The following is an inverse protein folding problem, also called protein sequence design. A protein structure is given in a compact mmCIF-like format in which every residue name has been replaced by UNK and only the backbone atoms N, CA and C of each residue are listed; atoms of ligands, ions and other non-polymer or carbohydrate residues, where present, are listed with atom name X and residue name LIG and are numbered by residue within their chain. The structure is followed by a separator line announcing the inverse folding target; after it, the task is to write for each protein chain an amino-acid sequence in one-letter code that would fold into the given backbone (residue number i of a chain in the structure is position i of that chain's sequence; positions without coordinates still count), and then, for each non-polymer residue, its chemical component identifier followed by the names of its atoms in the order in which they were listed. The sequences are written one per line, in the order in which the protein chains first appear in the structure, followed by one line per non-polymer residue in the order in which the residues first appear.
data_IF_266939776767
#
_entry.id   IF_266939776767
#
_cell.length_a   1.000
_cell.length_b   1.000
_cell.length_c   1.000
_cell.angle_alpha   90.00
_cell.angle_beta   90.00
_cell.angle_gamma   90.00
#
_symmetry.space_group_name_H-M   'P 1'
#
loop_
_entity.id
_entity.type
_entity.pdbx_description
1 polymer ?
#
# COMPACT_ATOMS: atom_id res chain seq x y z
N UNK A 1 -50.35 -44.21 -39.83
CA UNK A 1 -50.20 -42.82 -40.00
C UNK A 1 -49.82 -42.13 -38.45
N UNK A 2 -49.51 -41.88 -37.44
CA UNK A 2 -48.89 -41.00 -36.53
C UNK A 2 -50.10 -40.15 -35.82
N UNK A 3 -50.35 -41.03 -34.86
CA UNK A 3 -50.58 -40.68 -33.37
C UNK A 3 -49.70 -40.14 -32.45
N UNK A 4 -49.73 -38.32 -32.44
CA UNK A 4 -48.42 -37.86 -31.69
C UNK A 4 -48.43 -38.18 -29.80
N UNK A 5 -47.31 -39.44 -29.58
CA UNK A 5 -47.14 -39.77 -28.57
C UNK A 5 -45.91 -38.23 -27.91
N UNK A 6 -46.62 -37.60 -27.58
CA UNK A 6 -45.29 -36.63 -26.87
C UNK A 6 -45.97 -35.57 -26.05
N UNK A 7 -47.38 -35.53 -25.72
CA UNK A 7 -48.08 -34.39 -24.99
C UNK A 7 -48.17 -34.82 -23.67
N UNK A 8 -49.14 -36.22 -23.40
CA UNK A 8 -48.99 -36.79 -22.16
C UNK A 8 -48.26 -36.32 -20.93
N UNK A 9 -46.81 -36.69 -21.22
CA UNK A 9 -45.53 -36.71 -20.00
C UNK A 9 -45.55 -35.86 -19.28
N UNK A 10 -46.39 -34.39 -19.70
CA UNK A 10 -46.20 -32.92 -18.97
C UNK A 10 -47.22 -32.62 -18.03
N UNK A 11 -48.38 -33.87 -17.65
CA UNK A 11 -49.19 -33.38 -16.98
C UNK A 11 -48.73 -34.42 -15.50
N UNK A 12 -47.91 -34.95 -15.09
CA UNK A 12 -48.24 -36.29 -13.92
C UNK A 12 -48.09 -35.09 -12.82
N UNK A 13 -48.30 -35.18 -11.94
CA UNK A 13 -48.53 -34.52 -10.28
C UNK A 13 -47.15 -34.37 -10.00
N UNK A 14 -46.12 -35.43 -10.10
CA UNK A 14 -44.78 -35.41 -10.05
C UNK A 14 -44.30 -34.29 -10.47
N UNK A 15 -44.39 -34.09 -11.77
CA UNK A 15 -43.68 -33.32 -13.01
C UNK A 15 -44.07 -31.87 -12.52
N UNK A 16 -45.51 -31.52 -12.16
CA UNK A 16 -45.90 -30.22 -11.44
C UNK A 16 -45.21 -29.87 -10.15
N UNK A 17 -45.02 -30.95 -9.17
CA UNK A 17 -44.74 -30.53 -8.27
C UNK A 17 -43.13 -30.28 -8.15
N UNK A 18 -42.31 -30.62 -9.00
CA UNK A 18 -40.77 -30.57 -9.00
C UNK A 18 -40.47 -28.95 -10.10
N UNK A 19 -41.76 -28.68 -11.20
CA UNK A 19 -41.55 -27.68 -11.60
C UNK A 19 -42.10 -26.10 -11.05
N UNK A 20 -42.56 -26.54 -9.80
CA UNK A 20 -43.42 -25.67 -8.10
C UNK A 20 -42.08 -25.16 -7.86
N UNK A 21 -41.37 -26.31 -7.59
CA UNK A 21 -39.84 -26.02 -6.28
C UNK A 21 -38.84 -25.69 -7.52
N UNK A 22 -38.38 -25.79 -8.42
CA UNK A 22 -37.53 -25.28 -9.31
C UNK A 22 -38.03 -23.73 -9.51
N UNK A 23 -39.36 -23.15 -9.99
CA UNK A 23 -39.65 -21.79 -10.06
C UNK A 23 -39.87 -21.16 -8.77
N UNK A 24 -40.18 -21.87 -7.48
CA UNK A 24 -39.69 -21.42 -6.31
C UNK A 24 -38.57 -21.46 -5.88
N UNK A 25 -37.50 -21.73 -6.36
CA UNK A 25 -35.80 -21.80 -5.88
C UNK A 25 -35.59 -20.06 -7.05
N UNK A 26 -36.03 -20.21 -7.99
CA UNK A 26 -35.70 -19.27 -9.02
C UNK A 26 -35.78 -17.96 -8.58
N UNK A 27 -37.15 -17.58 -8.25
CA UNK A 27 -37.66 -16.47 -7.12
C UNK A 27 -37.02 -16.51 -5.88
N UNK A 28 -36.90 -17.16 -5.31
CA UNK A 28 -35.72 -16.76 -3.92
C UNK A 28 -34.42 -15.86 -4.54
N UNK A 29 -34.00 -17.20 -5.24
CA UNK A 29 -31.98 -16.31 -5.71
C UNK A 29 -32.82 -15.29 -6.44
N UNK A 30 -33.33 -15.07 -7.22
CA UNK A 30 -34.05 -13.70 -7.99
C UNK A 30 -34.27 -12.48 -7.09
N UNK A 31 -34.79 -12.81 -5.56
CA UNK A 31 -35.02 -11.27 -5.24
C UNK A 31 -33.25 -11.57 -3.99
N UNK A 32 -32.83 -12.65 -3.74
CA UNK A 32 -31.26 -12.32 -3.07
C UNK A 32 -30.69 -11.69 -3.88
N UNK A 33 -30.56 -11.62 -5.67
CA UNK A 33 -29.90 -11.31 -6.33
C UNK A 33 -29.87 -9.69 -6.40
N UNK A 34 -31.25 -9.41 -6.66
CA UNK A 34 -31.77 -8.12 -6.52
C UNK A 34 -31.50 -7.38 -5.40
N UNK A 35 -31.90 -7.85 -4.36
CA UNK A 35 -31.53 -7.13 -2.76
C UNK A 35 -29.92 -6.82 -2.35
N UNK A 36 -29.26 -7.62 -3.10
CA UNK A 36 -27.65 -7.38 -2.99
C UNK A 36 -27.71 -6.56 -4.06
N UNK A 37 -28.06 -6.64 -5.10
CA UNK A 37 -27.56 -5.56 -6.48
C UNK A 37 -27.73 -4.56 -5.98
N UNK A 38 -28.61 -3.92 -5.13
CA UNK A 38 -29.81 -2.91 -4.98
C UNK A 38 -28.70 -2.13 -3.60
N UNK A 39 -28.62 -3.22 -2.59
CA UNK A 39 -27.25 -2.52 -1.57
C UNK A 39 -26.35 -2.36 -1.69
N UNK A 40 -25.38 -3.13 -3.17
CA UNK A 40 -24.31 -2.69 -3.65
C UNK A 40 -24.32 -1.25 -4.05
N UNK A 41 -25.84 -1.07 -4.71
CA UNK A 41 -25.55 0.33 -5.18
C UNK A 41 -25.56 1.53 -4.52
N UNK A 42 -26.26 1.15 -2.93
CA UNK A 42 -26.23 2.21 -2.34
C UNK A 42 -25.00 2.34 -1.50
N UNK A 43 -23.99 1.14 -0.67
CA UNK A 43 -23.01 0.88 -0.05
C UNK A 43 -21.78 1.72 -1.08
N UNK A 44 -22.00 1.38 -2.52
CA UNK A 44 -20.68 1.80 -3.30
C UNK A 44 -20.40 3.29 -3.24
N UNK A 45 -21.74 3.93 -3.86
CA UNK A 45 -22.01 5.46 -3.55
C UNK A 45 -21.49 6.49 -2.79
N UNK A 46 -21.72 5.92 -1.68
CA UNK A 46 -21.31 6.80 -0.17
C UNK A 46 -19.90 5.91 0.16
N UNK A 47 -19.79 5.19 0.01
CA UNK A 47 -18.07 4.43 0.11
C UNK A 47 -17.42 5.12 -0.90
N UNK A 48 -17.86 5.50 -2.49
CA UNK A 48 -16.97 6.25 -3.34
C UNK A 48 -16.87 7.41 -3.20
N UNK A 49 -17.85 8.23 -2.54
CA UNK A 49 -17.53 9.74 -2.39
C UNK A 49 -16.63 10.00 -1.21
N UNK A 50 -16.43 8.66 -0.40
CA UNK A 50 -15.81 9.12 0.66
C UNK A 50 -14.07 8.85 0.68
N UNK A 51 -13.73 7.89 -0.59
CA UNK A 51 -12.36 7.39 -0.86
C UNK A 51 -12.25 8.65 -1.74
N UNK A 52 -13.52 9.15 -2.47
CA UNK A 52 -12.60 10.41 -3.50
C UNK A 52 -12.20 11.37 -2.29
N UNK A 53 -12.74 12.06 -1.66
CA UNK A 53 -12.23 12.86 -0.54
C UNK A 53 -11.11 12.76 0.24
N UNK A 54 -11.13 11.75 0.86
CA UNK A 54 -9.41 11.04 1.32
C UNK A 54 -8.64 10.97 0.30
N UNK A 55 -8.73 10.86 -1.30
CA UNK A 55 -8.01 10.68 -2.32
C UNK A 55 -7.45 11.96 -2.74
N UNK A 56 -8.55 12.83 -2.82
CA UNK A 56 -7.80 14.44 -2.95
C UNK A 56 -7.45 14.88 -1.71
N UNK A 57 -7.09 14.72 -0.14
CA UNK A 57 -6.67 14.82 1.02
C UNK A 57 -5.18 14.56 0.32
N UNK A 58 -4.90 13.06 0.41
CA UNK A 58 -3.59 12.64 0.13
C UNK A 58 -2.84 13.36 -0.79
N UNK A 59 -3.43 13.40 -2.54
CA UNK A 59 -3.05 14.14 -3.12
C UNK A 59 -2.28 15.92 -2.53
N UNK A 60 -3.26 16.27 -2.08
CA UNK A 60 -2.53 17.83 -1.27
C UNK A 60 -1.71 17.16 -0.52
N UNK A 61 -1.93 16.57 0.33
CA UNK A 61 -0.56 16.25 1.55
C UNK A 61 0.69 15.96 0.94
N UNK A 62 0.32 15.09 -0.21
CA UNK A 62 1.58 14.33 -0.96
C UNK A 62 2.58 15.97 -1.89
N UNK A 63 1.27 16.78 -2.44
CA UNK A 63 2.08 17.94 -3.22
C UNK A 63 2.81 19.10 -2.19
N UNK A 64 2.38 19.37 -1.46
CA UNK A 64 3.02 19.85 0.15
C UNK A 64 4.41 19.55 0.29
N UNK A 65 4.20 18.16 0.44
CA UNK A 65 5.64 17.09 1.05
C UNK A 65 6.52 17.16 -0.53
N UNK A 66 6.24 17.04 -2.01
CA UNK A 66 6.94 17.43 -2.96
C UNK A 66 7.57 18.97 -2.96
N UNK A 67 6.90 20.02 -2.49
CA UNK A 67 7.47 21.35 -2.70
C UNK A 67 8.11 21.91 -1.64
N UNK A 68 8.05 21.14 0.10
CA UNK A 68 8.87 21.58 0.92
C UNK A 68 9.80 20.33 0.60
N UNK A 69 9.68 19.41 -0.22
CA UNK A 69 11.12 18.54 -0.55
C UNK A 69 12.10 19.06 -1.37
N UNK A 70 11.57 19.67 -2.28
CA UNK A 70 12.22 20.43 -3.43
C UNK A 70 12.99 21.29 -2.98
N UNK A 71 12.54 22.16 -2.01
CA UNK A 71 13.14 23.02 -1.73
C UNK A 71 13.99 23.12 -0.92
N UNK A 72 14.16 21.80 0.07
CA UNK A 72 15.02 21.62 1.29
C UNK A 72 16.58 20.63 0.50
N UNK A 73 15.87 19.91 -0.46
CA UNK A 73 16.75 19.04 -1.16
C UNK A 73 17.12 19.88 -1.93
N UNK A 74 17.41 21.01 -2.64
CA UNK A 74 18.14 22.48 -3.34
C UNK A 74 18.77 22.98 -2.39
N UNK A 75 18.90 23.03 -1.07
CA UNK A 75 19.24 24.04 -0.29
C UNK A 75 20.41 23.19 0.98
N UNK A 76 21.50 24.07 1.38
CA UNK A 76 22.39 23.69 2.66
C UNK A 76 21.53 24.27 3.55
N UNK A 77 21.16 23.24 4.62
CA UNK A 77 20.85 23.65 5.67
C UNK A 77 21.69 22.73 6.53
N UNK A 78 21.57 23.52 8.10
CA UNK A 78 21.58 22.71 9.45
C UNK A 78 20.63 22.17 10.48
N UNK A 79 20.65 20.79 9.86
CA UNK A 79 19.45 19.94 10.93
C UNK A 79 19.43 19.93 12.04
N UNK A 80 20.77 19.31 12.40
CA UNK A 80 21.38 19.42 14.76
C UNK A 80 22.53 19.78 14.58
N UNK A 81 22.57 21.12 14.78
CA UNK A 81 23.75 21.97 15.57
C UNK A 81 24.69 20.84 16.55
N UNK A 82 24.13 20.43 17.37
CA UNK A 82 24.66 19.67 18.70
C UNK A 82 25.10 18.53 18.17
N UNK A 83 24.50 17.77 17.19
CA UNK A 83 25.14 16.59 16.40
C UNK A 83 25.82 16.84 15.38
N UNK A 84 26.06 18.19 14.84
CA UNK A 84 26.90 18.60 13.59
C UNK A 84 26.08 17.65 12.47
N UNK A 85 24.96 17.66 12.03
CA UNK A 85 24.16 17.01 11.43
C UNK A 85 23.57 18.07 10.37
N UNK A 86 23.89 18.54 9.02
CA UNK A 86 23.87 19.17 7.66
C UNK A 86 23.44 18.27 7.02
N UNK A 87 22.35 19.06 6.24
CA UNK A 87 21.84 18.97 4.93
C UNK A 87 22.64 19.52 3.61
N UNK A 88 23.28 18.88 2.45
CA UNK A 88 23.72 19.22 1.89
C UNK A 88 23.31 18.90 0.26
N UNK A 89 23.12 19.70 -0.38
CA UNK A 89 22.61 19.34 -1.75
C UNK A 89 23.60 17.99 -2.39
N UNK A 90 23.03 17.23 -2.86
CA UNK A 90 23.46 16.32 -3.74
C UNK A 90 25.65 16.81 -4.42
N UNK A 91 24.54 17.69 -5.49
CA UNK A 91 25.70 18.01 -6.05
C UNK A 91 26.87 18.96 -5.61
N UNK A 92 26.35 19.46 -4.76
CA UNK A 92 27.57 20.26 -3.53
C UNK A 92 28.32 19.47 -2.70
N UNK A 93 27.38 18.05 -2.21
CA UNK A 93 28.65 16.74 -2.13
C UNK A 93 29.05 16.14 -2.41
N UNK A 94 28.84 16.03 -3.43
CA UNK A 94 29.94 15.43 -5.24
C UNK A 94 30.69 16.26 -5.31
N UNK A 95 30.73 17.60 -5.31
CA UNK A 95 32.33 18.71 -5.58
C UNK A 95 33.16 18.51 -4.26
N UNK A 96 32.13 18.63 -3.21
CA UNK A 96 33.49 18.30 -1.65
C UNK A 96 34.22 16.65 -1.74
N UNK A 97 33.71 15.66 -2.42
CA UNK A 97 34.32 14.53 -2.67
C UNK A 97 35.00 14.56 -3.49
N UNK A 98 34.97 15.41 -5.32
CA UNK A 98 35.89 15.32 -5.44
C UNK A 98 37.39 16.18 -5.42
N UNK A 99 37.02 17.08 -4.56
CA UNK A 99 37.97 17.91 -4.03
C UNK A 99 38.94 17.20 -2.89
N UNK A 100 38.50 16.79 -1.71
CA UNK A 100 38.78 15.58 -1.05
C UNK A 100 39.53 14.41 -1.86
N UNK A 101 39.37 13.69 -3.01
CA UNK A 101 40.09 12.53 -3.43
C UNK A 101 41.26 13.94 -4.59
N UNK A 102 40.82 14.78 -5.02
CA UNK A 102 41.93 15.27 -5.65
C UNK A 102 42.96 15.88 -4.97
N UNK A 103 42.86 16.19 -3.58
CA UNK A 103 44.04 16.44 -2.63
C UNK A 103 44.26 15.43 -2.17
N UNK A 104 43.88 14.29 -1.66
CA UNK A 104 44.93 12.99 -1.38
C UNK A 104 44.08 11.86 -1.56
N UNK A 105 44.19 11.24 -2.66
CA UNK A 105 42.97 9.77 -3.18
C UNK A 105 43.19 8.88 -2.28
N UNK A 106 44.50 8.62 -1.32
CA UNK A 106 45.46 7.68 -0.91
C UNK A 106 44.38 7.43 0.84
N UNK A 107 44.21 9.00 1.25
CA UNK A 107 43.78 9.13 2.76
C UNK A 107 42.00 9.32 2.59
N UNK A 108 42.00 9.56 1.20
CA UNK A 108 40.12 9.47 0.87
C UNK A 108 39.61 8.42 1.06
N UNK A 109 39.94 7.92 0.56
CA UNK A 109 39.40 6.23 0.20
C UNK A 109 39.75 5.28 1.95
N UNK A 110 40.69 5.71 2.32
CA UNK A 110 40.69 5.11 3.72
C UNK A 110 39.81 5.53 4.67
N UNK A 111 39.70 6.51 4.93
CA UNK A 111 38.78 7.67 5.53
C UNK A 111 37.36 7.44 5.43
N UNK A 112 37.03 6.94 3.94
CA UNK A 112 35.93 6.49 3.69
C UNK A 112 35.35 5.25 4.57
N UNK A 113 36.48 4.12 3.85
CA UNK A 113 36.23 2.72 3.98
C UNK A 113 35.80 2.47 6.14
N UNK A 114 36.85 3.83 6.88
CA UNK A 114 36.21 3.59 8.49
C UNK A 114 34.91 4.34 8.66
N UNK A 115 34.71 5.26 7.45
CA UNK A 115 33.36 5.70 7.86
C UNK A 115 32.75 4.36 8.45
N UNK A 116 32.48 4.22 6.81
CA UNK A 116 31.59 2.52 6.62
C UNK A 116 31.80 1.63 7.48
N UNK A 117 32.56 1.32 7.99
CA UNK A 117 32.83 0.52 8.96
C UNK A 117 31.95 0.55 10.15
N UNK A 118 31.99 1.68 10.43
CA UNK A 118 31.82 2.48 11.71
C UNK A 118 30.53 2.52 11.39
N UNK A 119 29.81 2.96 10.60
CA UNK A 119 28.12 3.24 10.37
C UNK A 119 27.34 0.89 10.47
N UNK A 120 28.29 0.37 9.33
CA UNK A 120 27.95 -0.92 9.66
C UNK A 120 28.41 -1.84 10.79
N UNK A 121 28.95 -0.86 11.86
CA UNK A 121 29.29 -1.85 13.06
C UNK A 121 27.96 -2.41 13.64
N UNK A 122 27.46 -3.90 14.05
CA UNK A 122 26.61 -3.70 14.71
C UNK A 122 26.10 -3.31 16.06
N UNK A 123 25.13 -2.76 16.76
CA UNK A 123 24.56 -2.69 17.87
C UNK A 123 25.28 -3.21 18.88
N UNK A 124 25.78 -2.22 19.50
CA UNK A 124 26.43 -3.48 21.18
C UNK A 124 25.09 -4.49 21.83
N UNK A 125 25.92 -4.87 22.17
CA UNK A 125 24.86 -6.29 22.80
C UNK A 125 24.29 -5.59 23.79
N UNK A 126 22.67 -5.64 24.09
CA UNK A 126 22.14 -5.06 25.46
C UNK A 126 22.69 -5.70 26.65
N UNK A 127 22.86 -4.79 27.50
CA UNK A 127 23.67 -5.39 28.62
C UNK A 127 22.53 -6.17 29.18
N UNK A 128 23.21 -7.43 29.38
CA UNK A 128 22.54 -8.71 30.05
C UNK A 128 21.64 -8.48 31.72
N UNK A 129 20.34 -8.62 31.53
CA UNK A 129 19.40 -7.68 32.87
C UNK A 129 20.66 -8.46 33.75
N UNK A 130 20.39 -8.28 34.81
CA UNK A 130 20.84 -9.02 35.93
C UNK A 130 20.20 -10.07 36.53
N UNK A 131 20.07 -11.80 36.00
CA UNK A 131 19.26 -12.44 36.26
C UNK A 131 18.55 -11.85 37.46
N UNK A 132 16.97 -12.67 37.98
CA UNK A 132 16.22 -12.33 38.93
C UNK A 132 16.71 -12.96 40.66
N UNK A 133 17.83 -14.04 40.09
CA UNK A 133 18.04 -15.10 41.06
C UNK A 133 19.70 -15.21 41.56
N UNK A 134 20.51 -13.77 41.31
CA UNK A 134 21.80 -13.74 42.04
C UNK A 134 21.15 -13.11 43.59
#
# INVERSE_FOLDING_TARGET
MSCQESQDACCSPACRTKAAYFFGALVVILLGVGINAMLKSYTETGAQAAREARAKERAKAQAEIRQTTAQELGTAAVLDKAKGIHRIPVTAAMELTLKEYQANAAASRTAFVARVEKFTAPPPKAPEKPSAFE
#
